data_IF_766275060676
#
_entry.id   IF_766275060676
#
_cell.length_a   1.000
_cell.length_b   1.000
_cell.length_c   1.000
_cell.angle_alpha   90.00
_cell.angle_beta   90.00
_cell.angle_gamma   90.00
#
_symmetry.space_group_name_H-M   'P 1'
#
loop_
_entity.id
_entity.type
_entity.pdbx_description
1 polymer ?
#
# COMPACT_ATOMS: atom_id res chain seq x y z
N UNK A 1 11.90 67.14 83.49
CA UNK A 1 12.08 65.69 83.46
C UNK A 1 10.75 64.99 83.23
N UNK A 2 9.93 64.70 82.06
CA UNK A 2 10.42 63.13 81.70
C UNK A 2 10.90 63.01 79.98
N UNK A 3 11.60 62.49 79.55
CA UNK A 3 10.79 61.71 78.30
C UNK A 3 10.76 60.03 78.56
N UNK A 4 9.95 60.01 77.56
CA UNK A 4 9.80 58.24 77.13
C UNK A 4 8.97 58.46 75.94
N UNK A 5 9.96 58.21 74.39
CA UNK A 5 10.08 57.16 73.99
C UNK A 5 9.17 56.38 72.89
N UNK A 6 9.15 56.60 72.16
CA UNK A 6 8.40 55.82 70.77
C UNK A 6 9.16 54.71 71.04
N UNK A 7 9.17 53.03 70.32
CA UNK A 7 9.33 52.61 69.56
C UNK A 7 8.44 51.74 68.70
N UNK A 8 8.86 51.93 67.43
CA UNK A 8 8.68 51.23 66.01
C UNK A 8 7.91 50.03 66.36
N UNK A 9 6.93 49.86 65.55
CA UNK A 9 6.93 48.68 65.13
C UNK A 9 7.02 47.08 65.07
N UNK A 10 4.99 46.61 65.00
CA UNK A 10 5.11 45.15 64.05
C UNK A 10 3.62 44.64 63.90
N UNK A 11 3.38 44.60 62.85
CA UNK A 11 2.10 43.84 62.49
C UNK A 11 0.63 44.40 61.77
N UNK A 12 1.12 44.86 60.64
CA UNK A 12 -0.02 44.75 59.35
C UNK A 12 -0.05 43.06 59.37
N UNK A 13 -1.09 42.67 60.37
CA UNK A 13 -1.82 41.66 59.81
C UNK A 13 -2.67 41.41 58.47
N UNK A 14 -2.10 41.45 57.45
CA UNK A 14 -2.68 41.21 56.19
C UNK A 14 -3.70 40.17 56.30
N UNK A 15 -5.22 41.07 55.94
CA UNK A 15 -6.04 40.00 56.24
C UNK A 15 -6.20 39.19 54.91
N UNK A 16 -5.55 37.76 54.77
CA UNK A 16 -5.73 37.67 52.84
C UNK A 16 -7.24 37.01 52.83
N UNK A 17 -8.04 37.78 52.27
CA UNK A 17 -9.72 38.00 52.35
C UNK A 17 -9.60 36.77 51.11
N UNK A 18 -9.62 34.99 51.48
CA UNK A 18 -10.20 34.14 51.20
C UNK A 18 -11.46 34.23 50.80
N UNK A 19 -11.96 35.23 50.88
CA UNK A 19 -13.63 35.03 50.87
C UNK A 19 -13.74 34.69 49.33
N UNK A 20 -12.85 35.04 48.19
CA UNK A 20 -13.18 34.46 46.54
C UNK A 20 -12.47 33.14 46.51
N UNK A 21 -12.07 32.69 46.74
CA UNK A 21 -11.47 31.48 46.98
C UNK A 21 -12.40 29.97 47.25
N UNK A 22 -13.22 30.87 48.26
CA UNK A 22 -14.31 29.69 48.80
C UNK A 22 -15.68 30.04 48.04
N UNK A 23 -15.24 31.43 47.10
CA UNK A 23 -16.96 31.15 46.27
C UNK A 23 -16.86 29.95 45.34
N UNK A 24 -18.21 29.41 45.32
CA UNK A 24 -18.23 27.96 44.96
C UNK A 24 -18.14 28.17 43.13
N UNK A 25 -18.73 29.55 42.77
CA UNK A 25 -18.33 29.92 41.63
C UNK A 25 -17.36 29.81 41.09
N UNK A 26 -16.28 30.28 41.68
CA UNK A 26 -14.66 30.18 41.40
C UNK A 26 -14.08 29.18 40.73
N UNK A 27 -14.39 27.87 41.42
CA UNK A 27 -14.19 26.06 41.55
C UNK A 27 -14.93 25.86 40.52
N UNK A 28 -16.12 26.17 40.27
CA UNK A 28 -17.15 25.47 39.02
C UNK A 28 -16.39 26.62 37.45
N UNK A 29 -16.27 27.52 37.79
CA UNK A 29 -15.32 28.52 36.38
C UNK A 29 -13.71 27.67 36.39
N UNK A 30 -13.32 27.36 37.10
CA UNK A 30 -12.01 26.57 37.05
C UNK A 30 -12.12 25.23 36.39
N UNK A 31 -13.14 24.29 37.33
CA UNK A 31 -13.20 23.17 36.90
C UNK A 31 -13.62 23.48 35.28
N UNK A 32 -14.51 24.26 34.93
CA UNK A 32 -15.87 23.86 33.73
C UNK A 32 -13.92 24.66 32.88
N UNK A 33 -12.95 25.37 33.07
CA UNK A 33 -12.05 25.75 32.20
C UNK A 33 -11.03 24.14 32.25
N UNK A 34 -10.76 23.59 33.29
CA UNK A 34 -10.12 22.53 33.00
C UNK A 34 -10.37 21.34 31.78
N UNK A 35 -12.31 21.39 32.33
CA UNK A 35 -12.64 20.23 31.79
C UNK A 35 -13.11 20.94 29.91
N UNK A 36 -12.89 21.97 30.05
CA UNK A 36 -12.82 22.78 28.30
C UNK A 36 -11.65 22.13 27.58
N UNK A 37 -10.30 22.61 28.51
CA UNK A 37 -9.09 21.83 28.08
C UNK A 37 -8.78 20.71 27.65
N UNK A 38 -9.15 19.83 28.45
CA UNK A 38 -9.21 18.63 28.72
C UNK A 38 -10.09 18.04 27.09
N UNK A 39 -11.31 18.26 27.02
CA UNK A 39 -11.88 18.13 25.82
C UNK A 39 -11.49 19.01 24.78
N UNK A 40 -11.00 20.31 24.42
CA UNK A 40 -10.32 20.38 23.07
C UNK A 40 -9.01 19.80 22.66
N UNK A 41 -8.15 19.64 23.54
CA UNK A 41 -6.99 18.62 23.64
C UNK A 41 -7.51 17.09 22.91
N UNK A 42 -8.47 16.72 23.54
CA UNK A 42 -8.95 15.24 23.35
C UNK A 42 -9.35 14.98 21.90
N UNK A 43 -10.19 16.12 21.42
CA UNK A 43 -11.06 16.63 20.19
C UNK A 43 -9.93 16.70 19.40
N UNK A 44 -8.77 17.68 19.64
CA UNK A 44 -7.77 17.70 18.41
C UNK A 44 -7.17 16.36 18.00
N UNK A 45 -6.80 15.92 19.25
CA UNK A 45 -5.88 14.67 19.22
C UNK A 45 -6.77 13.17 18.21
N UNK A 46 -7.72 13.25 18.50
CA UNK A 46 -8.92 12.17 17.75
C UNK A 46 -8.74 12.65 16.67
N UNK A 47 -9.15 14.16 15.97
CA UNK A 47 -8.65 14.68 14.27
C UNK A 47 -7.43 14.08 14.10
N UNK A 48 -6.18 14.31 14.80
CA UNK A 48 -5.03 13.91 14.14
C UNK A 48 -4.78 12.74 13.84
N UNK A 49 -5.09 11.97 15.23
CA UNK A 49 -5.40 10.35 15.09
C UNK A 49 -6.08 9.92 13.73
N UNK A 50 -7.29 10.43 13.22
CA UNK A 50 -8.41 10.00 12.58
C UNK A 50 -7.31 9.91 11.21
N UNK A 51 -6.84 11.37 10.73
CA UNK A 51 -6.39 11.73 9.77
C UNK A 51 -4.97 10.93 9.41
N UNK A 52 -4.06 10.35 10.25
CA UNK A 52 -2.57 9.77 10.01
C UNK A 52 -3.62 8.26 9.85
N UNK A 53 -4.18 7.42 10.28
CA UNK A 53 -4.82 6.14 10.20
C UNK A 53 -5.21 6.17 8.65
N UNK A 54 -6.12 7.55 8.05
CA UNK A 54 -6.48 7.62 6.67
C UNK A 54 -5.28 7.82 5.69
N UNK A 55 -4.35 8.61 6.25
CA UNK A 55 -2.56 8.66 4.96
C UNK A 55 -2.72 7.63 5.15
N UNK A 56 -2.09 6.76 6.72
CA UNK A 56 -1.76 5.44 6.04
C UNK A 56 -2.02 3.94 5.62
N UNK A 57 -3.50 4.30 5.43
CA UNK A 57 -4.61 3.90 4.60
C UNK A 57 -4.36 3.98 3.24
N UNK A 58 -4.36 5.06 2.65
CA UNK A 58 -3.36 6.05 1.45
C UNK A 58 -2.41 5.32 0.75
N UNK A 59 -1.33 5.43 1.54
CA UNK A 59 -0.25 5.51 1.10
C UNK A 59 -0.15 3.73 0.89
N UNK A 60 -0.56 2.73 1.79
CA UNK A 60 -0.39 1.43 1.82
C UNK A 60 -1.33 1.29 0.25
N UNK A 61 -2.23 2.01 -0.08
CA UNK A 61 -3.46 1.93 -1.32
C UNK A 61 -2.43 2.11 -2.66
N UNK A 62 -1.41 3.36 -2.56
CA UNK A 62 -0.55 3.72 -3.63
C UNK A 62 0.34 2.74 -3.58
N UNK A 63 0.89 2.16 -2.74
CA UNK A 63 2.26 1.19 -2.65
C UNK A 63 1.67 0.10 -3.63
N UNK A 64 0.60 -0.31 -3.13
CA UNK A 64 0.20 -1.74 -3.44
C UNK A 64 -0.73 -1.31 -5.19
N UNK A 65 -0.93 -0.08 -5.54
CA UNK A 65 -1.25 0.21 -7.11
C UNK A 65 -0.41 -0.02 -7.75
N UNK A 66 0.97 0.54 -7.09
CA UNK A 66 2.56 0.52 -8.30
C UNK A 66 2.98 -0.59 -8.27
N UNK A 67 2.99 -2.06 -7.51
CA UNK A 67 2.73 -3.06 -7.37
C UNK A 67 2.34 -3.79 -8.33
N UNK A 68 0.99 -3.57 -8.01
CA UNK A 68 -0.38 -4.76 -8.89
C UNK A 68 -0.20 -3.81 -10.62
N UNK A 69 0.09 -2.62 -10.70
CA UNK A 69 0.63 -2.32 -11.91
C UNK A 69 2.40 -2.80 -12.33
N UNK A 70 2.81 -2.68 -12.13
CA UNK A 70 4.34 -3.39 -12.45
C UNK A 70 4.26 -4.75 -12.59
N UNK A 71 3.31 -5.37 -11.67
CA UNK A 71 2.68 -6.79 -12.08
C UNK A 71 2.28 -7.22 -13.07
N UNK A 72 1.14 -6.32 -13.47
CA UNK A 72 0.49 -6.36 -15.08
C UNK A 72 1.46 -6.30 -15.92
N UNK A 73 2.38 -5.12 -15.98
CA UNK A 73 3.24 -4.90 -17.52
C UNK A 73 4.07 -6.26 -17.39
N UNK A 74 4.59 -6.68 -16.22
CA UNK A 74 5.65 -8.15 -16.33
C UNK A 74 5.20 -9.31 -16.88
N UNK A 75 3.77 -9.52 -16.48
CA UNK A 75 2.91 -10.43 -17.06
C UNK A 75 2.36 -9.87 -18.51
N UNK A 76 2.31 -9.00 -18.91
CA UNK A 76 1.90 -8.93 -20.20
C UNK A 76 2.85 -8.57 -21.15
N UNK A 77 4.44 -8.68 -21.08
CA UNK A 77 5.52 -8.79 -21.46
C UNK A 77 5.91 -9.92 -21.55
N UNK A 78 5.54 -10.14 -20.68
CA UNK A 78 5.49 -12.16 -21.10
C UNK A 78 4.94 -12.97 -21.29
N UNK A 79 3.62 -12.61 -21.36
CA UNK A 79 3.01 -13.20 -22.54
C UNK A 79 3.13 -13.10 -23.85
N UNK A 80 3.11 -11.46 -24.42
CA UNK A 80 3.92 -11.35 -26.07
C UNK A 80 5.70 -11.82 -25.71
N UNK A 81 6.43 -12.27 -24.81
CA UNK A 81 7.50 -13.13 -25.14
C UNK A 81 7.10 -14.62 -25.85
N UNK A 82 6.07 -15.22 -25.05
CA UNK A 82 5.56 -16.28 -25.13
C UNK A 82 5.07 -16.51 -26.67
N UNK A 83 3.89 -15.74 -27.12
CA UNK A 83 3.93 -15.54 -28.13
C UNK A 83 4.50 -15.09 -29.18
N UNK A 84 5.71 -14.73 -29.59
CA UNK A 84 6.59 -14.16 -30.26
C UNK A 84 7.30 -15.84 -30.45
N UNK A 85 7.78 -16.44 -29.01
CA UNK A 85 8.50 -17.74 -28.71
C UNK A 85 7.65 -18.56 -29.45
N UNK A 86 6.45 -18.22 -29.68
CA UNK A 86 5.51 -19.95 -30.45
C UNK A 86 5.42 -19.21 -31.93
N UNK A 87 5.35 -18.40 -32.22
CA UNK A 87 5.78 -18.10 -33.82
C UNK A 87 6.74 -18.36 -34.42
N UNK A 88 7.96 -18.31 -33.39
CA UNK A 88 9.23 -18.12 -34.02
C UNK A 88 9.40 -20.32 -33.94
N UNK A 89 8.84 -21.02 -33.47
CA UNK A 89 8.74 -22.90 -33.57
C UNK A 89 8.11 -22.37 -34.57
N UNK A 90 7.08 -22.45 -34.90
CA UNK A 90 6.13 -22.33 -36.18
C UNK A 90 6.57 -21.90 -37.68
N UNK A 91 7.13 -20.88 -37.34
CA UNK A 91 8.16 -20.21 -38.55
C UNK A 91 9.20 -20.94 -38.77
N UNK A 92 10.15 -20.73 -38.27
CA UNK A 92 11.80 -21.33 -38.15
C UNK A 92 11.74 -22.82 -38.13
N UNK A 93 10.80 -23.43 -37.60
CA UNK A 93 11.06 -25.08 -37.10
C UNK A 93 12.87 -25.92 -36.98
N UNK A 94 13.28 -24.67 -35.92
CA UNK A 94 13.94 -24.75 -35.74
C UNK A 94 14.90 -26.40 -35.51
N UNK A 95 15.79 -26.71 -35.36
CA UNK A 95 16.54 -28.16 -35.17
C UNK A 95 16.90 -28.22 -33.72
N UNK A 96 17.37 -27.37 -32.97
CA UNK A 96 17.16 -26.91 -31.88
C UNK A 96 16.10 -26.28 -30.74
N UNK A 97 15.08 -26.09 -30.14
CA UNK A 97 14.66 -25.07 -29.37
C UNK A 97 15.39 -24.54 -28.51
N UNK A 98 16.20 -25.36 -28.04
CA UNK A 98 16.77 -24.64 -26.73
C UNK A 98 17.60 -23.43 -27.19
N UNK A 99 18.23 -22.75 -28.76
CA UNK A 99 18.38 -21.54 -29.08
C UNK A 99 17.69 -20.89 -28.62
N UNK A 100 16.31 -20.90 -28.96
CA UNK A 100 14.79 -20.10 -28.74
C UNK A 100 14.36 -19.65 -27.52
N UNK A 101 14.98 -20.07 -26.37
CA UNK A 101 14.59 -20.14 -25.30
C UNK A 101 14.11 -19.07 -24.83
N UNK A 102 12.42 -18.83 -24.33
CA UNK A 102 12.33 -17.15 -24.26
C UNK A 102 12.66 -16.97 -22.49
N UNK A 103 13.10 -15.81 -22.53
CA UNK A 103 13.76 -14.94 -21.47
C UNK A 103 12.34 -14.32 -20.81
N UNK A 104 11.37 -15.10 -20.26
CA UNK A 104 10.61 -14.56 -18.98
C UNK A 104 11.12 -13.53 -18.11
N UNK A 105 10.75 -12.49 -18.04
CA UNK A 105 10.72 -11.51 -17.06
C UNK A 105 10.34 -11.99 -15.28
N UNK A 106 10.68 -11.79 -14.17
CA UNK A 106 10.11 -12.31 -12.89
C UNK A 106 10.83 -11.39 -12.26
N UNK A 107 11.28 -9.92 -12.50
CA UNK A 107 11.76 -8.76 -11.06
C UNK A 107 10.69 -9.04 -10.38
N UNK A 108 9.51 -8.24 -10.59
CA UNK A 108 8.56 -8.09 -10.10
C UNK A 108 8.15 -8.93 -8.84
N UNK A 109 6.82 -10.29 -9.59
CA UNK A 109 7.03 -11.27 -9.24
C UNK A 109 8.27 -11.68 -7.87
N UNK A 110 9.76 -11.63 -7.89
CA UNK A 110 10.43 -12.25 -6.70
C UNK A 110 9.99 -10.75 -5.65
N UNK A 111 10.25 -9.61 -5.99
CA UNK A 111 10.27 -8.63 -5.27
C UNK A 111 9.00 -8.51 -4.63
N UNK A 112 8.03 -9.37 -4.92
CA UNK A 112 6.25 -9.20 -4.17
C UNK A 112 6.53 -9.82 -2.93
N UNK A 113 7.56 -10.91 -2.92
CA UNK A 113 7.81 -11.92 -1.51
C UNK A 113 7.60 -10.93 -0.48
N UNK A 114 8.96 -9.66 -1.07
CA UNK A 114 9.32 -9.06 -0.13
C UNK A 114 8.82 -7.83 0.66
N UNK A 115 7.42 -7.80 -0.50
CA UNK A 115 6.75 -6.53 -0.32
C UNK A 115 5.29 -6.80 0.54
N UNK A 116 5.33 -5.87 2.23
CA UNK A 116 3.95 -6.32 2.66
C UNK A 116 2.77 -6.01 2.17
N UNK A 117 2.59 -5.39 1.19
CA UNK A 117 1.60 -5.04 0.07
C UNK A 117 1.34 -5.42 -0.35
N UNK A 118 2.08 -6.86 -0.87
CA UNK A 118 2.35 -8.21 -1.64
C UNK A 118 0.22 -8.76 -1.23
N UNK A 119 0.58 -9.22 0.20
CA UNK A 119 -0.82 -9.70 0.52
C UNK A 119 -2.14 -9.33 0.37
N UNK A 120 -2.42 -8.14 -0.28
CA UNK A 120 -3.28 -6.97 -0.26
C UNK A 120 -4.09 -7.58 -2.12
N UNK A 121 -3.12 -7.95 -2.56
CA UNK A 121 -3.09 -8.34 -3.87
C UNK A 121 -4.34 -9.62 -3.71
N UNK A 122 -5.69 -9.70 -4.77
CA UNK A 122 -6.49 -10.59 -4.55
C UNK A 122 -5.68 -11.89 -4.85
N UNK A 123 -6.12 -12.88 -3.32
CA UNK A 123 -5.19 -14.27 -3.95
C UNK A 123 -5.38 -15.07 -5.24
N UNK A 124 -6.59 -14.86 -5.67
CA UNK A 124 -7.03 -15.92 -6.90
C UNK A 124 -5.82 -15.27 -8.40
N UNK A 125 -5.49 -14.15 -7.79
CA UNK A 125 -4.72 -13.42 -9.29
C UNK A 125 -2.94 -13.83 -9.02
N UNK A 126 -2.82 -14.01 -8.06
CA UNK A 126 -1.43 -14.42 -7.70
C UNK A 126 -1.42 -15.74 -7.58
N UNK A 127 -1.80 -16.64 -7.55
CA UNK A 127 -2.38 -17.96 -7.78
C UNK A 127 -2.37 -18.11 -9.10
N UNK A 128 -3.05 -17.58 -9.72
CA UNK A 128 -2.76 -17.94 -11.43
C UNK A 128 -1.95 -17.49 -11.66
N UNK A 129 -1.30 -16.48 -11.63
CA UNK A 129 0.06 -15.99 -12.56
C UNK A 129 1.30 -16.89 -11.60
N UNK A 130 1.44 -17.46 -10.65
CA UNK A 130 1.83 -18.56 -9.83
C UNK A 130 2.19 -19.68 -10.80
N UNK A 131 0.86 -20.02 -11.31
CA UNK A 131 0.40 -21.11 -11.66
C UNK A 131 1.01 -21.29 -13.32
N UNK A 132 0.78 -20.17 -14.16
CA UNK A 132 1.58 -19.69 -15.41
C UNK A 132 2.65 -19.72 -15.77
N UNK A 133 3.31 -19.16 -14.43
CA UNK A 133 4.68 -18.93 -14.76
C UNK A 133 5.28 -20.35 -14.91
N UNK A 134 4.91 -21.21 -13.81
CA UNK A 134 5.18 -22.94 -13.77
C UNK A 134 4.81 -23.60 -14.79
N UNK A 135 3.58 -23.69 -15.43
CA UNK A 135 3.28 -23.99 -15.87
C UNK A 135 3.70 -23.88 -17.61
N UNK A 136 4.06 -22.82 -18.01
CA UNK A 136 4.80 -22.55 -19.18
C UNK A 136 6.59 -22.77 -19.35
N UNK A 137 7.24 -22.91 -17.99
CA UNK A 137 8.14 -23.05 -18.00
C UNK A 137 8.56 -24.88 -18.17
N UNK A 138 7.78 -25.13 -17.38
CA UNK A 138 7.57 -26.44 -17.55
C UNK A 138 7.27 -27.48 -18.89
N UNK A 139 6.38 -26.80 -19.78
CA UNK A 139 5.83 -27.10 -20.99
C UNK A 139 6.68 -26.59 -22.13
N UNK A 140 7.41 -25.53 -21.88
CA UNK A 140 8.88 -25.01 -22.76
C UNK A 140 10.25 -26.20 -22.43
N UNK A 141 10.32 -26.27 -21.11
CA UNK A 141 11.65 -27.65 -20.76
C UNK A 141 11.15 -28.53 -21.48
N UNK A 142 10.01 -29.34 -21.97
CA UNK A 142 9.18 -30.22 -21.93
C UNK A 142 9.47 -30.51 -23.46
N UNK A 143 9.37 -29.15 -24.69
CA UNK A 143 9.38 -29.29 -25.61
C UNK A 143 10.89 -29.33 -26.17
N UNK A 144 11.53 -28.88 -25.11
CA UNK A 144 13.28 -28.61 -25.36
C UNK A 144 14.03 -30.01 -25.34
N UNK A 145 13.52 -30.71 -24.47
CA UNK A 145 13.50 -32.12 -24.00
C UNK A 145 13.25 -33.09 -25.05
N UNK A 146 12.19 -32.68 -26.34
CA UNK A 146 11.89 -33.96 -26.62
C UNK A 146 10.74 -34.17 -25.75
N UNK A 147 10.26 -34.41 -24.85
CA UNK A 147 9.42 -35.42 -24.57
C UNK A 147 8.11 -34.80 -24.56
N UNK A 148 7.58 -33.51 -25.58
CA UNK A 148 6.18 -33.06 -25.62
C UNK A 148 6.73 -32.92 -26.93
N UNK A 149 5.65 -33.18 -27.90
CA UNK A 149 5.81 -32.89 -29.53
C UNK A 149 5.40 -31.11 -29.33
N UNK A 150 6.33 -30.40 -30.44
CA UNK A 150 6.16 -28.93 -30.92
C UNK A 150 4.43 -28.60 -30.71
N UNK A 151 3.89 -29.12 -32.00
CA UNK A 151 2.58 -28.63 -31.78
C UNK A 151 1.53 -29.04 -30.83
N UNK A 152 2.12 -29.97 -30.01
CA UNK A 152 1.23 -29.74 -28.67
C UNK A 152 1.86 -29.27 -27.79
N UNK A 153 2.72 -28.65 -27.71
CA UNK A 153 3.66 -27.90 -26.39
C UNK A 153 3.19 -26.57 -26.84
N UNK A 154 3.03 -26.02 -28.24
CA UNK A 154 2.65 -24.35 -28.73
C UNK A 154 0.93 -24.39 -28.67
N UNK A 155 0.09 -25.10 -28.38
CA UNK A 155 -1.07 -25.65 -28.77
C UNK A 155 -1.29 -25.04 -27.14
N UNK A 156 -0.71 -25.93 -26.06
CA UNK A 156 -1.11 -25.80 -24.64
C UNK A 156 -0.48 -24.74 -24.67
N UNK A 157 0.63 -24.09 -24.74
CA UNK A 157 0.62 -22.75 -24.38
C UNK A 157 0.06 -21.28 -24.87
N UNK A 158 -0.34 -21.57 -26.16
CA UNK A 158 -1.39 -20.57 -26.87
C UNK A 158 -2.82 -20.73 -25.63
N UNK A 159 -2.79 -21.98 -25.00
CA UNK A 159 -4.44 -21.80 -24.54
C UNK A 159 -4.14 -21.38 -23.36
N UNK A 160 -2.76 -21.80 -22.69
CA UNK A 160 -1.93 -20.97 -21.00
C UNK A 160 -2.26 -19.62 -21.44
N UNK A 161 -1.19 -19.13 -22.24
CA UNK A 161 -1.60 -17.38 -22.62
C UNK A 161 -2.93 -16.84 -22.99
N UNK A 162 -4.03 -17.46 -23.91
CA UNK A 162 -5.48 -17.06 -23.73
C UNK A 162 -6.10 -16.97 -22.46
N UNK A 163 -5.86 -18.33 -21.47
CA UNK A 163 -6.45 -17.83 -20.37
C UNK A 163 -6.06 -16.91 -19.97
N UNK A 164 -4.85 -16.60 -19.56
CA UNK A 164 -4.06 -15.22 -18.27
C UNK A 164 -4.56 -14.00 -19.07
N UNK A 165 -4.72 -13.56 -20.53
CA UNK A 165 -4.98 -12.73 -20.97
C UNK A 165 -6.56 -12.42 -20.92
N UNK A 166 -7.44 -13.90 -20.96
CA UNK A 166 -9.15 -13.18 -21.32
C UNK A 166 -8.92 -13.12 -19.60
N UNK A 167 -8.93 -13.50 -18.55
CA UNK A 167 -9.44 -13.67 -17.28
C UNK A 167 -8.49 -12.90 -16.44
N UNK A 168 -7.39 -13.44 -16.16
CA UNK A 168 -6.56 -12.99 -15.19
C UNK A 168 -6.16 -11.31 -15.30
N UNK A 169 -5.70 -11.23 -16.37
CA UNK A 169 -4.89 -10.01 -16.58
C UNK A 169 -6.18 -8.71 -16.51
N UNK A 170 -7.39 -9.30 -16.98
CA UNK A 170 -8.35 -7.94 -16.67
C UNK A 170 -8.56 -7.89 -15.49
N UNK A 171 -8.62 -9.18 -14.65
CA UNK A 171 -9.18 -8.76 -13.23
C UNK A 171 -7.99 -7.43 -12.56
N UNK A 172 -6.55 -8.10 -12.35
CA UNK A 172 -5.37 -7.14 -12.03
C UNK A 172 -5.59 -6.11 -12.48
N UNK A 173 -5.76 -5.55 -13.91
CA UNK A 173 -6.24 -4.36 -14.46
C UNK A 173 -7.48 -3.55 -13.68
N UNK A 174 -8.63 -4.23 -13.80
CA UNK A 174 -9.53 -3.74 -12.96
C UNK A 174 -9.11 -3.11 -11.00
N UNK A 175 -8.21 -4.14 -10.59
CA UNK A 175 -7.65 -4.54 -9.26
C UNK A 175 -7.44 -2.82 -8.82
N UNK A 176 -6.18 -2.72 -9.79
CA UNK A 176 -5.25 -1.38 -9.55
C UNK A 176 -5.86 -0.14 -10.32
N UNK A 177 -6.65 -0.36 -11.38
CA UNK A 177 -7.76 1.18 -11.63
C UNK A 177 -9.15 1.22 -10.65
N UNK A 178 -9.37 0.15 -9.45
CA UNK A 178 -10.17 0.54 -8.25
C UNK A 178 -9.20 1.52 -7.33
N UNK A 179 -8.05 1.28 -7.04
CA UNK A 179 -7.48 1.84 -6.35
C UNK A 179 -6.64 3.21 -6.86
N UNK A 180 -6.75 3.36 -8.32
CA UNK A 180 -6.49 4.87 -8.67
C UNK A 180 -7.71 5.34 -8.57
N UNK A 181 -8.68 5.52 -8.97
CA UNK A 181 -10.07 5.64 -8.48
C UNK A 181 -10.28 6.12 -6.77
N UNK A 182 -10.17 5.56 -5.87
CA UNK A 182 -9.84 5.49 -5.07
C UNK A 182 -8.55 6.63 -3.94
N UNK A 183 -7.57 6.65 -4.78
CA UNK A 183 -6.69 7.60 -4.51
C UNK A 183 -6.89 8.95 -4.92
N UNK A 184 -7.13 8.69 -6.35
CA UNK A 184 -7.94 10.25 -6.85
C UNK A 184 -9.15 11.23 -5.89
N UNK A 185 -10.18 10.20 -5.77
CA UNK A 185 -11.15 10.59 -4.82
C UNK A 185 -10.75 11.03 -3.21
N UNK A 186 -9.31 11.17 -3.10
CA UNK A 186 -8.85 11.08 -1.69
C UNK A 186 -7.94 12.63 -2.30
N UNK A 187 -7.86 13.04 -3.30
CA UNK A 187 -7.17 13.95 -3.50
C UNK A 187 -5.59 13.63 -3.89
N UNK A 188 -5.49 12.28 -4.32
CA UNK A 188 -3.96 11.87 -4.14
C UNK A 188 -3.20 11.57 -5.47
N UNK A 189 -2.97 12.10 -6.25
CA UNK A 189 -2.71 11.75 -7.90
C UNK A 189 -1.59 10.28 -7.79
N UNK A 190 -1.61 9.67 -8.77
CA UNK A 190 -1.40 9.06 -8.37
C UNK A 190 0.13 8.32 -10.24
N UNK A 191 -0.18 9.47 -10.53
CA UNK A 191 0.56 9.75 -11.96
C UNK A 191 2.27 10.62 -11.80
N UNK A 192 1.72 11.40 -10.31
CA UNK A 192 3.03 12.45 -10.11
C UNK A 192 4.41 11.14 -9.64
N UNK A 193 4.84 11.31 -10.78
CA UNK A 193 6.28 10.87 -11.19
C UNK A 193 6.62 12.76 -11.30
N UNK A 194 6.82 13.43 -10.29
CA UNK A 194 7.11 14.97 -10.22
C UNK A 194 9.44 14.70 -10.24
N UNK A 195 9.18 14.90 -11.63
CA UNK A 195 10.57 14.86 -11.97
C UNK A 195 12.08 13.53 -11.61
#
# INVERSE_FOLDING_TARGET
MERKSEPVSNGRKIHFDNSELVKTSFWVSQLLMVLATVLGVYLAAQQGLSQAIKFDSLVNTQNNYHLQRALYDEVRDNLQTLEAYMADIDKLRPLDLRSLHPQLSDFVWQNMYYSANALETPAEILTAIRRFRIESAQLIEKMEKQELSRGVGTTRLRALVGKISADTLPKLQLSFQRMELELQRSGMDVNITEE
#
